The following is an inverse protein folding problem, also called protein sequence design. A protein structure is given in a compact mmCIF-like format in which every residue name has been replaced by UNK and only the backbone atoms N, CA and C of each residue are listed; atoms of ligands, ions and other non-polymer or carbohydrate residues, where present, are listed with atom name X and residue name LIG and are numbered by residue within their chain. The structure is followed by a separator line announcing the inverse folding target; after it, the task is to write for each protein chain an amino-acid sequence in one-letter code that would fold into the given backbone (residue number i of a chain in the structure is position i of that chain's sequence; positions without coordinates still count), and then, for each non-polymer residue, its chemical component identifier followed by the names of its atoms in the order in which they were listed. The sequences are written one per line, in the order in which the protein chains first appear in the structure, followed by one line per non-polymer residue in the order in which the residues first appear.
data_IF_210199325308
#
_entry.id   IF_210199325308
#
_cell.length_a   1.000
_cell.length_b   1.000
_cell.length_c   1.000
_cell.angle_alpha   90.00
_cell.angle_beta   90.00
_cell.angle_gamma   90.00
#
_symmetry.space_group_name_H-M   'P 1'
#
loop_
_entity.id
_entity.type
_entity.pdbx_description
1 polymer ?
#
# COMPACT_ATOMS: atom_id res chain seq x y z
N UNK A 1 0.09 -6.42 -11.42
CA UNK A 1 0.51 -7.87 -10.35
C UNK A 1 -0.35 -8.12 -9.40
N UNK A 2 -0.83 -9.14 -9.22
CA UNK A 2 -1.54 -9.88 -7.68
C UNK A 2 -0.25 -9.92 -6.82
N UNK A 3 -0.52 -8.92 -5.92
CA UNK A 3 0.77 -8.99 -4.70
C UNK A 3 0.52 -10.09 -3.50
N UNK A 4 -0.86 -10.16 -2.66
CA UNK A 4 -1.54 -11.02 -1.89
C UNK A 4 -1.97 -11.95 -2.45
N UNK A 5 -2.06 -13.41 -3.31
CA UNK A 5 -2.43 -14.37 -3.73
C UNK A 5 -3.81 -14.55 -2.91
N UNK A 6 -3.76 -14.66 -1.48
CA UNK A 6 -4.57 -14.85 0.25
C UNK A 6 -5.68 -13.89 -0.64
N UNK A 7 -5.75 -12.96 -0.36
CA UNK A 7 -6.58 -11.78 -0.22
C UNK A 7 -7.25 -11.38 -2.04
N UNK A 8 -6.40 -11.77 -3.34
CA UNK A 8 -6.50 -11.21 -4.10
C UNK A 8 -6.10 -9.74 -4.43
N UNK A 9 -5.09 -9.19 -3.60
CA UNK A 9 -4.86 -8.05 -3.84
C UNK A 9 -3.69 -7.95 -5.00
N UNK A 10 -4.27 -6.83 -5.67
CA UNK A 10 -3.38 -6.27 -6.51
C UNK A 10 -2.32 -5.06 -6.08
N UNK A 11 -0.88 -5.04 -6.94
CA UNK A 11 -0.39 -3.80 -7.12
C UNK A 11 -1.19 -2.64 -6.84
N UNK A 12 -1.95 -2.28 -8.02
CA UNK A 12 -2.92 -1.55 -8.58
C UNK A 12 -3.62 -1.08 -7.33
N UNK A 13 -4.04 -1.77 -6.53
CA UNK A 13 -5.41 -1.85 -5.34
C UNK A 13 -4.56 -1.25 -4.32
N UNK A 14 -3.08 -1.67 -3.91
CA UNK A 14 -2.26 -1.03 -2.93
C UNK A 14 -2.00 0.70 -3.55
N UNK A 15 -1.45 0.53 -4.81
CA UNK A 15 -1.17 1.90 -5.02
C UNK A 15 -2.34 3.04 -4.85
N UNK A 16 -3.42 2.68 -5.60
CA UNK A 16 -4.89 3.46 -5.77
C UNK A 16 -4.90 4.06 -3.59
N UNK A 17 -4.57 3.26 -3.02
CA UNK A 17 -5.03 3.28 -1.31
C UNK A 17 -4.01 4.03 -0.79
N UNK A 18 -2.95 3.99 -0.87
CA UNK A 18 -1.66 4.80 -1.13
C UNK A 18 -2.00 6.10 -1.36
N UNK A 19 -2.31 6.67 -2.77
CA UNK A 19 -2.37 7.85 -3.07
C UNK A 19 -3.77 8.62 -2.54
N UNK A 20 -4.70 7.50 -2.42
CA UNK A 20 -5.97 8.29 -1.48
C UNK A 20 -6.49 8.57 0.24
N UNK A 21 -5.17 7.66 1.00
CA UNK A 21 -5.39 7.93 2.21
C UNK A 21 -3.56 7.99 2.88
N UNK A 22 -2.78 8.14 2.00
CA UNK A 22 -1.27 8.39 2.49
C UNK A 22 -1.14 7.87 3.35
N UNK A 23 -1.33 6.06 4.07
CA UNK A 23 -0.89 5.39 5.28
C UNK A 23 0.59 6.14 5.65
N UNK A 24 1.33 6.41 6.61
CA UNK A 24 2.09 6.10 7.25
C UNK A 24 2.73 4.93 7.98
N UNK A 25 2.28 3.61 7.70
CA UNK A 25 2.79 3.03 8.26
C UNK A 25 2.06 1.00 7.70
N UNK A 26 2.56 0.05 7.37
CA UNK A 26 2.03 -0.85 6.62
C UNK A 26 0.74 -1.26 7.88
N UNK A 27 0.81 -1.27 8.88
CA UNK A 27 -0.28 -1.44 10.18
C UNK A 27 -1.66 -0.71 9.49
N UNK A 28 -1.67 0.57 9.27
CA UNK A 28 -2.45 1.34 8.58
C UNK A 28 -2.92 0.76 7.65
N UNK A 29 -1.68 0.73 6.39
CA UNK A 29 -2.51 -0.22 5.10
C UNK A 29 -2.93 -1.13 5.19
N UNK A 30 -3.09 -2.01 6.33
CA UNK A 30 -3.69 -3.19 6.50
C UNK A 30 -5.13 -3.00 7.36
N UNK A 31 -5.60 -1.80 7.26
CA UNK A 31 -6.96 -1.16 8.21
C UNK A 31 -7.83 -0.81 6.83
N UNK A 32 -6.94 -0.79 5.62
CA UNK A 32 -7.92 -0.58 4.01
C UNK A 32 -7.69 -1.32 3.41
N UNK A 33 -7.00 -2.63 3.07
CA UNK A 33 -7.17 -3.61 2.01
C UNK A 33 -6.55 -4.70 2.93
N UNK A 34 -7.33 -5.84 2.83
CA UNK A 34 -6.75 -7.18 3.93
C UNK A 34 -5.55 -7.63 3.18
N UNK A 35 -4.33 -7.01 2.95
CA UNK A 35 -2.63 -7.87 3.07
C UNK A 35 -2.61 -8.01 3.93
N UNK A 36 -1.53 -9.43 3.74
CA UNK A 36 -0.43 -9.99 4.84
C UNK A 36 -1.51 -10.08 5.82
N UNK A 37 -2.70 -10.74 5.90
CA UNK A 37 -3.65 -11.15 7.14
C UNK A 37 -3.40 -12.66 7.06
N UNK A 38 -3.38 -13.49 6.48
CA UNK A 38 -3.24 -14.51 5.89
C UNK A 38 -1.88 -15.45 6.57
N UNK A 39 -1.57 -15.98 5.41
CA UNK A 39 0.09 -16.51 4.93
C UNK A 39 1.47 -15.00 5.16
N UNK A 40 1.16 -14.28 5.08
CA UNK A 40 1.99 -12.98 5.31
C UNK A 40 3.27 -13.08 4.22
N UNK A 41 3.21 -13.85 3.44
CA UNK A 41 3.92 -14.08 2.21
C UNK A 41 4.61 -12.81 1.67
N UNK A 42 3.05 -12.09 1.55
CA UNK A 42 3.30 -10.46 0.84
C UNK A 42 3.78 -9.09 1.11
N UNK A 43 3.99 -8.87 2.73
CA UNK A 43 4.10 -8.39 3.55
C UNK A 43 4.77 -7.17 2.72
N UNK A 44 6.39 -8.34 2.29
CA UNK A 44 7.47 -7.38 2.24
C UNK A 44 7.21 -6.74 0.73
N UNK A 45 6.90 -7.26 -0.49
CA UNK A 45 6.50 -6.87 -1.42
C UNK A 45 5.42 -5.95 -1.29
N UNK A 46 4.37 -5.97 -0.25
CA UNK A 46 3.48 -5.13 -0.38
C UNK A 46 4.05 -3.54 0.19
N UNK A 47 4.77 -3.67 1.21
CA UNK A 47 5.54 -2.44 2.03
C UNK A 47 6.80 -1.56 0.79
N UNK A 48 7.32 -2.65 0.02
CA UNK A 48 8.35 -2.28 -1.04
C UNK A 48 7.02 -1.11 -2.05
N UNK A 49 5.63 -1.58 -2.70
CA UNK A 49 4.80 -1.01 -3.65
C UNK A 49 4.30 0.25 -2.98
N UNK A 50 4.44 -0.17 -1.45
CA UNK A 50 3.41 0.95 -0.39
C UNK A 50 4.50 2.57 -0.24
N UNK A 51 5.92 1.94 -0.36
CA UNK A 51 7.15 3.15 -0.38
C UNK A 51 7.37 3.33 -1.64
N UNK A 52 7.36 2.35 -2.11
CA UNK A 52 7.83 3.64 -3.85
C UNK A 52 6.79 4.29 -4.47
N UNK A 53 5.62 4.16 -3.73
CA UNK A 53 4.32 4.86 -3.90
C UNK A 53 4.35 6.10 -3.67
N UNK A 54 4.80 6.42 -2.04
CA UNK A 54 4.78 7.46 -1.01
C UNK A 54 5.92 8.04 -1.44
N UNK A 55 7.16 7.68 -2.24
CA UNK A 55 7.96 8.54 -2.69
C UNK A 55 7.73 9.29 -3.93
N UNK A 56 7.10 8.45 -4.76
CA UNK A 56 6.32 8.80 -5.82
C UNK A 56 5.70 10.19 -6.11
N UNK A 57 4.73 10.27 -4.86
CA UNK A 57 4.39 11.27 -4.14
C UNK A 57 4.51 12.40 -4.76
N UNK A 58 4.45 13.66 -5.08
CA UNK A 58 5.12 15.10 -5.15
C UNK A 58 4.46 15.28 -3.82
N UNK A 59 5.67 16.14 -2.83
CA UNK A 59 5.34 17.16 -1.52
C UNK A 59 4.11 18.19 -2.39
N UNK A 60 3.08 18.21 -2.78
CA UNK A 60 2.37 19.33 -2.53
C UNK A 60 2.20 19.30 -1.10
N UNK A 61 3.19 20.62 -0.45
CA UNK A 61 3.37 21.02 0.62
C UNK A 61 1.36 22.22 0.40
N UNK A 62 0.62 22.52 1.18
CA UNK A 62 -0.65 23.60 0.54
C UNK A 62 0.22 24.60 0.38
N UNK A 63 -0.23 25.21 -1.12
CA UNK A 63 -0.48 26.65 -1.43
C UNK A 63 -1.39 27.26 -0.21
N UNK A 64 -1.27 27.61 0.96
CA UNK A 64 -2.70 28.11 1.81
C UNK A 64 -1.64 29.36 2.49
#
# INVERSE_FOLDING_TARGET
MYVCLCNGVSDKKIRQVVRQFQPQSFQQLRKFIPVGNQCGKCVRAAREVMEDELTTMPEFKEIA
#
